data_IF_402720097646
#
_entry.id   IF_402720097646
#
_cell.length_a   1.000
_cell.length_b   1.000
_cell.length_c   1.000
_cell.angle_alpha   90.00
_cell.angle_beta   90.00
_cell.angle_gamma   90.00
#
_symmetry.space_group_name_H-M   'P 1'
#
loop_
_entity.id
_entity.type
_entity.pdbx_description
1 polymer ?
#
# COMPACT_ATOMS: atom_id res chain seq x y z
N UNK A 1 19.35 69.51 30.60
CA UNK A 1 18.43 68.69 29.29
C UNK A 1 18.74 67.07 28.94
N UNK A 2 17.95 66.42 28.44
CA UNK A 2 17.96 65.15 28.51
C UNK A 2 18.26 64.27 29.13
N UNK A 3 18.00 62.91 28.63
CA UNK A 3 16.50 62.49 28.69
C UNK A 3 16.47 61.14 29.15
N UNK A 4 15.85 60.55 30.24
CA UNK A 4 15.22 59.45 30.70
C UNK A 4 14.93 58.84 29.57
N UNK A 5 15.12 57.27 29.44
CA UNK A 5 14.76 56.17 28.83
C UNK A 5 15.20 54.62 29.51
N UNK A 6 14.54 53.78 30.22
CA UNK A 6 15.42 52.49 30.30
C UNK A 6 14.67 51.37 29.65
N UNK A 7 15.65 50.38 29.40
CA UNK A 7 15.45 48.90 29.17
C UNK A 7 14.60 48.87 27.80
N UNK A 8 14.81 48.01 26.62
CA UNK A 8 14.71 47.53 25.53
C UNK A 8 15.45 46.36 25.40
N UNK A 9 14.83 45.02 25.99
CA UNK A 9 16.22 44.03 25.26
C UNK A 9 15.28 43.18 24.02
N UNK A 10 16.27 43.59 23.12
CA UNK A 10 16.50 43.10 21.73
C UNK A 10 17.70 43.36 21.12
N UNK A 11 18.02 42.26 20.20
CA UNK A 11 17.71 41.24 19.74
C UNK A 11 19.28 40.73 19.61
N UNK A 12 19.28 39.20 19.23
CA UNK A 12 18.73 37.62 19.00
C UNK A 12 18.98 36.41 19.22
N UNK A 13 17.80 35.41 19.60
CA UNK A 13 17.97 34.31 20.33
C UNK A 13 18.43 33.54 18.63
N UNK A 14 19.23 32.68 18.47
CA UNK A 14 19.55 31.89 17.46
C UNK A 14 18.67 30.59 16.89
N UNK A 15 17.31 30.54 16.78
CA UNK A 15 16.60 29.59 16.59
C UNK A 15 16.67 28.88 15.68
N UNK A 16 17.54 27.70 16.47
CA UNK A 16 17.99 26.71 15.42
C UNK A 16 16.82 25.30 15.36
N UNK A 17 15.72 26.09 14.78
CA UNK A 17 14.89 25.30 13.88
C UNK A 17 14.93 24.38 12.67
N UNK A 18 15.16 23.44 13.55
CA UNK A 18 15.27 22.39 13.33
C UNK A 18 13.88 21.71 13.14
N UNK A 19 12.94 22.44 12.06
CA UNK A 19 11.91 21.51 11.36
C UNK A 19 11.71 20.36 11.46
N UNK A 20 10.74 19.58 11.56
CA UNK A 20 10.67 18.55 11.66
C UNK A 20 10.59 17.90 9.94
N UNK A 21 11.33 16.84 9.95
CA UNK A 21 11.90 16.21 8.60
C UNK A 21 10.38 15.00 8.39
N UNK A 22 9.48 15.72 8.24
CA UNK A 22 8.04 15.47 7.37
C UNK A 22 8.56 14.74 6.04
N UNK A 23 8.99 13.92 6.15
CA UNK A 23 8.83 13.40 4.65
C UNK A 23 8.38 13.94 3.85
N UNK A 24 8.81 14.19 2.26
CA UNK A 24 7.85 14.53 1.06
C UNK A 24 7.01 13.59 0.70
N UNK A 25 5.93 14.30 -0.52
CA UNK A 25 5.29 13.22 -0.93
C UNK A 25 5.01 12.33 -1.23
N UNK A 26 6.20 11.80 -1.12
CA UNK A 26 6.45 10.05 -1.89
C UNK A 26 6.51 9.29 -0.27
N UNK A 27 7.10 10.24 0.68
CA UNK A 27 6.99 9.54 2.32
C UNK A 27 5.27 9.11 2.69
N UNK A 28 4.62 10.62 2.37
CA UNK A 28 3.19 10.33 2.43
C UNK A 28 2.80 10.00 2.07
N UNK A 29 2.57 9.22 0.85
CA UNK A 29 1.85 8.34 -0.50
C UNK A 29 2.28 7.33 -0.27
N UNK A 30 3.43 6.36 0.60
CA UNK A 30 4.05 5.67 0.94
C UNK A 30 2.88 4.96 2.20
N UNK A 31 2.84 6.10 3.17
CA UNK A 31 2.50 5.73 4.42
C UNK A 31 0.46 5.50 4.14
N UNK A 32 -0.15 6.34 3.28
CA UNK A 32 -1.07 5.96 3.00
C UNK A 32 -1.45 4.71 2.42
N UNK A 33 -0.63 4.23 0.87
CA UNK A 33 -0.66 3.27 0.70
C UNK A 33 -0.31 1.88 1.24
N UNK A 34 0.91 2.09 2.25
CA UNK A 34 0.78 1.22 3.47
C UNK A 34 -0.30 0.98 4.35
N UNK A 35 -1.10 1.36 4.51
CA UNK A 35 -2.16 1.61 5.47
C UNK A 35 -3.05 0.81 5.32
N UNK A 36 -3.61 1.33 4.00
CA UNK A 36 -4.72 0.56 3.28
C UNK A 36 -4.09 -1.40 2.90
N UNK A 37 -2.92 -1.21 3.12
CA UNK A 37 -2.63 -3.00 2.78
C UNK A 37 -2.44 -3.60 4.21
N UNK A 38 -1.55 -2.78 5.27
CA UNK A 38 -2.01 -3.42 6.57
C UNK A 38 -3.27 -3.75 7.13
N UNK A 39 -3.98 -2.94 6.99
CA UNK A 39 -5.82 -2.78 7.53
C UNK A 39 -6.24 -3.63 7.26
N UNK A 40 -6.24 -4.15 5.40
CA UNK A 40 -6.82 -5.86 4.76
C UNK A 40 -6.16 -6.75 5.21
N UNK A 41 -5.13 -6.67 5.65
CA UNK A 41 -3.82 -7.60 6.03
C UNK A 41 -4.60 -7.80 7.70
N UNK A 42 -5.01 -6.91 8.39
CA UNK A 42 -5.47 -7.44 9.85
C UNK A 42 -6.52 -7.46 9.61
N UNK A 43 -7.91 -7.42 8.50
CA UNK A 43 -8.91 -8.07 8.49
C UNK A 43 -9.06 -9.37 8.28
N UNK A 44 -8.32 -9.76 6.97
CA UNK A 44 -7.24 -11.27 7.18
C UNK A 44 -7.76 -11.98 8.54
N UNK A 45 -6.84 -11.32 9.49
CA UNK A 45 -6.84 -12.00 10.20
C UNK A 45 -7.66 -12.26 11.34
N UNK A 46 -8.70 -11.72 11.47
CA UNK A 46 -9.88 -11.45 11.75
C UNK A 46 -11.18 -12.65 11.12
N UNK A 47 -10.64 -13.00 10.11
CA UNK A 47 -11.94 -13.54 9.17
C UNK A 47 -12.84 -12.21 8.93
N UNK A 48 -12.37 -11.16 8.83
CA UNK A 48 -13.18 -10.28 8.20
C UNK A 48 -13.56 -9.97 6.72
N UNK A 49 -14.39 -10.48 6.34
CA UNK A 49 -14.29 -10.20 4.63
C UNK A 49 -14.78 -9.34 4.22
N UNK A 50 -15.89 -8.71 5.12
CA UNK A 50 -16.85 -7.53 4.25
C UNK A 50 -15.24 -6.32 4.47
N UNK A 51 -14.13 -5.46 5.67
CA UNK A 51 -13.43 -5.12 5.82
C UNK A 51 -12.40 -5.31 4.88
N UNK A 52 -11.77 -6.73 4.88
CA UNK A 52 -10.98 -6.97 3.76
C UNK A 52 -10.96 -6.75 2.53
N UNK A 53 -12.27 -7.23 1.69
CA UNK A 53 -13.28 -6.54 0.47
C UNK A 53 -12.73 -5.00 0.35
N UNK A 54 -13.35 -4.42 1.11
CA UNK A 54 -13.52 -3.03 1.27
C UNK A 54 -12.25 -1.96 1.02
N UNK A 55 -10.89 -2.82 1.18
CA UNK A 55 -10.17 -2.03 0.62
C UNK A 55 -9.71 -2.37 -1.13
N UNK A 56 -10.18 -3.41 -1.62
CA UNK A 56 -10.05 -3.43 -3.02
C UNK A 56 -10.87 -2.78 -3.61
N UNK A 57 -10.32 -2.49 -4.61
CA UNK A 57 -10.29 -1.79 -6.15
C UNK A 57 -12.47 -2.32 -6.28
N UNK A 58 -13.06 -1.36 -7.44
CA UNK A 58 -14.31 -1.58 -7.85
C UNK A 58 -13.69 -2.66 -8.79
N UNK A 59 -13.12 -2.78 -9.80
CA UNK A 59 -12.76 -3.24 -10.70
C UNK A 59 -12.30 -5.07 -10.08
N UNK A 60 -11.70 -4.99 -8.74
CA UNK A 60 -11.11 -6.53 -8.33
C UNK A 60 -12.96 -6.39 -7.34
N UNK A 61 -13.52 -5.79 -7.26
CA UNK A 61 -15.13 -6.35 -6.26
C UNK A 61 -15.55 -6.51 -7.67
N UNK A 62 -16.00 -6.11 -8.84
CA UNK A 62 -16.94 -6.87 -9.50
C UNK A 62 -15.99 -8.31 -10.14
N UNK A 63 -14.81 -8.34 -10.05
CA UNK A 63 -14.27 -9.76 -10.36
C UNK A 63 -14.96 -10.45 -8.85
N UNK A 64 -14.92 -10.58 -8.26
CA UNK A 64 -15.62 -11.39 -6.63
C UNK A 64 -16.96 -11.40 -6.47
N UNK A 65 -17.66 -10.40 -6.90
CA UNK A 65 -19.12 -10.44 -6.68
C UNK A 65 -19.72 -10.33 -5.12
N UNK A 66 -18.72 -10.71 -3.96
CA UNK A 66 -19.47 -11.05 -2.58
C UNK A 66 -17.73 -11.19 -1.78
N UNK A 67 -18.13 -10.56 -0.30
CA UNK A 67 -16.86 -10.39 0.55
C UNK A 67 -16.52 -11.73 0.45
N UNK A 68 -17.22 -12.68 0.62
CA UNK A 68 -17.63 -14.67 0.90
C UNK A 68 -16.69 -15.19 0.08
N UNK A 69 -16.99 -14.92 -1.18
CA UNK A 69 -15.96 -15.16 -1.98
C UNK A 69 -14.31 -14.87 -2.10
N UNK A 70 -14.20 -13.53 -2.34
CA UNK A 70 -13.50 -13.08 -1.72
C UNK A 70 -12.33 -13.61 -0.78
N UNK A 71 -12.76 -13.94 0.73
CA UNK A 71 -12.14 -14.37 1.53
C UNK A 71 -11.81 -15.96 1.56
N UNK A 72 -12.72 -16.56 1.06
CA UNK A 72 -13.28 -17.78 1.04
C UNK A 72 -11.48 -17.87 -0.05
N UNK A 73 -11.55 -17.18 -1.74
CA UNK A 73 -10.12 -17.52 -2.51
C UNK A 73 -8.92 -17.47 -2.13
N UNK A 74 -8.82 -16.35 -0.73
CA UNK A 74 -7.77 -15.72 -0.26
C UNK A 74 -7.22 -17.01 1.22
N UNK A 75 -8.62 -17.91 1.45
CA UNK A 75 -8.17 -18.39 2.11
C UNK A 75 -7.83 -19.45 1.51
N UNK A 76 -8.13 -20.44 0.77
CA UNK A 76 -7.80 -21.16 0.07
C UNK A 76 -6.22 -21.05 -0.98
N UNK A 77 -5.84 -19.87 -1.49
CA UNK A 77 -5.28 -19.80 -2.63
C UNK A 77 -3.64 -19.08 -2.46
N UNK A 78 -3.93 -17.89 -1.54
CA UNK A 78 -3.01 -16.68 -0.47
C UNK A 78 -2.47 -16.93 0.37
N UNK A 79 -2.97 -17.87 1.29
CA UNK A 79 -2.13 -18.30 2.61
C UNK A 79 -1.16 -17.26 3.34
N UNK A 80 -0.52 -17.38 2.57
CA UNK A 80 0.75 -16.23 2.71
C UNK A 80 0.13 -14.86 3.16
N UNK A 81 -0.87 -14.27 2.63
CA UNK A 81 -1.10 -12.92 2.41
C UNK A 81 -2.73 -13.23 3.65
N UNK A 82 -3.14 -14.61 3.54
CA UNK A 82 -4.51 -14.61 4.52
C UNK A 82 -4.11 -14.59 6.22
N UNK A 83 -2.67 -15.74 5.91
CA UNK A 83 -2.18 -16.19 7.56
C UNK A 83 -0.56 -15.91 6.97
N UNK A 84 -0.29 -14.24 7.56
CA UNK A 84 1.25 -14.06 7.52
C UNK A 84 1.73 -14.23 8.92
N UNK A 85 3.14 -14.86 9.23
CA UNK A 85 4.25 -15.09 10.14
C UNK A 85 4.52 -13.60 10.42
N UNK A 86 5.20 -13.16 9.35
CA UNK A 86 6.00 -11.79 9.10
C UNK A 86 5.26 -10.96 7.79
N UNK A 87 5.89 -9.47 8.12
CA UNK A 87 5.35 -8.90 6.71
C UNK A 87 6.38 -7.19 6.68
N UNK A 88 6.92 -7.00 5.91
CA UNK A 88 7.94 -6.46 5.22
C UNK A 88 7.44 -5.54 4.43
N UNK A 89 7.25 -4.28 4.20
CA UNK A 89 7.38 -3.91 3.36
C UNK A 89 8.37 -2.98 2.75
N UNK A 90 8.71 -3.13 1.35
CA UNK A 90 9.90 -3.38 0.79
C UNK A 90 9.26 -1.54 -0.42
N UNK A 91 10.22 -1.30 -0.96
CA UNK A 91 10.21 0.02 -1.77
C UNK A 91 8.83 0.13 -2.61
N UNK A 92 8.32 1.23 -2.74
CA UNK A 92 7.62 1.41 -3.80
C UNK A 92 7.99 1.17 -5.06
N UNK A 93 7.48 0.65 -6.19
CA UNK A 93 7.44 0.66 -7.52
C UNK A 93 6.54 0.92 -8.68
N UNK A 94 7.39 1.33 -9.32
CA UNK A 94 5.90 1.71 -10.79
C UNK A 94 6.14 0.88 -11.81
N UNK A 95 5.13 0.30 -12.27
CA UNK A 95 5.10 -0.44 -13.49
C UNK A 95 3.88 -0.48 -14.38
N UNK A 96 4.02 -0.52 -15.46
CA UNK A 96 2.95 0.17 -16.57
C UNK A 96 2.44 1.53 -16.33
N UNK A 97 3.02 2.48 -15.87
CA UNK A 97 2.64 3.77 -15.48
C UNK A 97 1.70 3.12 -14.06
N UNK A 98 1.09 2.17 -13.17
CA UNK A 98 0.68 1.98 -11.79
C UNK A 98 1.62 2.32 -10.75
N UNK A 99 1.36 2.55 -9.50
CA UNK A 99 1.77 2.12 -8.74
C UNK A 99 1.72 0.98 -7.80
N UNK A 100 2.58 0.16 -7.31
CA UNK A 100 2.36 -1.05 -6.75
C UNK A 100 3.98 -0.99 -5.53
N UNK A 101 3.05 -1.27 -4.25
CA UNK A 101 3.29 -1.89 -3.47
C UNK A 101 4.05 -3.18 -3.03
N UNK A 102 5.57 -3.04 -3.16
CA UNK A 102 6.03 -3.96 -2.83
C UNK A 102 6.18 -4.45 -1.20
N UNK A 103 5.94 -6.00 -1.08
CA UNK A 103 5.60 -6.18 0.26
C UNK A 103 6.15 -8.15 0.32
N UNK A 104 7.60 -7.97 1.34
CA UNK A 104 7.78 -9.73 1.88
C UNK A 104 6.96 -10.05 2.56
N UNK A 105 6.29 -11.45 2.18
CA UNK A 105 5.52 -12.11 3.09
C UNK A 105 5.89 -13.29 3.67
N UNK A 106 6.06 -13.99 4.70
CA UNK A 106 6.13 -15.12 5.67
C UNK A 106 5.44 -15.48 5.65
N UNK A 107 4.48 -16.81 5.23
CA UNK A 107 3.80 -17.49 5.36
C UNK A 107 3.75 -18.28 6.54
N UNK A 108 2.14 -18.71 6.35
CA UNK A 108 2.06 -20.16 7.86
C UNK A 108 2.96 -20.93 7.76
N UNK A 109 3.30 -21.94 6.71
CA UNK A 109 4.61 -22.45 6.20
C UNK A 109 5.85 -22.54 6.27
N UNK A 110 5.91 -21.10 6.76
CA UNK A 110 7.30 -20.59 6.84
C UNK A 110 8.09 -20.32 4.93
N UNK A 111 7.12 -20.61 4.27
CA UNK A 111 7.79 -20.04 2.55
C UNK A 111 7.63 -18.49 2.88
N UNK A 112 8.62 -18.29 2.22
CA UNK A 112 8.95 -16.50 1.62
C UNK A 112 8.81 -15.96 0.28
N UNK A 113 7.50 -14.86 -0.09
CA UNK A 113 6.99 -14.72 -1.54
C UNK A 113 7.10 -13.24 -1.35
N UNK A 114 7.24 -12.68 -2.30
CA UNK A 114 7.23 -11.09 -2.14
C UNK A 114 5.41 -10.82 -3.17
N UNK A 115 4.87 -10.29 -2.33
CA UNK A 115 3.75 -9.94 -3.01
C UNK A 115 3.76 -8.68 -3.37
N UNK A 116 3.26 -8.27 -4.68
CA UNK A 116 3.36 -7.17 -5.29
C UNK A 116 1.70 -6.91 -5.46
N UNK A 117 1.51 -5.55 -4.50
CA UNK A 117 0.09 -4.82 -4.70
C UNK A 117 -0.44 -3.49 -5.41
N UNK A 118 -0.75 -3.74 -6.64
CA UNK A 118 -0.44 -2.86 -7.62
C UNK A 118 -2.00 -1.68 -7.36
N UNK A 119 -1.94 -0.66 -6.64
CA UNK A 119 -2.49 -0.13 -5.87
C UNK A 119 -2.84 1.47 -6.93
N UNK A 120 -4.39 1.60 -6.79
CA UNK A 120 -5.31 3.36 -7.56
C UNK A 120 -5.67 3.48 -6.44
N UNK A 121 -6.02 5.00 -6.82
CA UNK A 121 -5.59 6.55 -6.15
C UNK A 121 -7.64 6.22 -6.44
N UNK A 122 -8.77 6.94 -5.85
CA UNK A 122 -9.76 7.01 -6.30
C UNK A 122 -10.30 8.35 -6.53
N UNK A 123 -11.65 8.46 -6.98
CA UNK A 123 -11.71 10.22 -7.15
C UNK A 123 -11.46 11.12 -6.12
N UNK A 124 -12.13 10.26 -4.61
CA UNK A 124 -12.04 11.02 -3.69
C UNK A 124 -10.76 10.88 -2.96
N UNK A 125 -9.51 10.92 -3.65
CA UNK A 125 -8.42 10.93 -2.80
C UNK A 125 -8.22 9.58 -2.47
N UNK A 126 -8.83 8.59 -1.64
CA UNK A 126 -9.00 7.07 -1.40
C UNK A 126 -7.81 6.21 -1.84
N UNK A 127 -7.26 5.53 -1.60
CA UNK A 127 -6.27 4.46 -2.39
C UNK A 127 -7.25 3.33 -1.98
N UNK A 128 -6.94 2.33 -3.12
CA UNK A 128 -6.78 0.77 -3.21
C UNK A 128 -6.80 -0.15 -3.77
N UNK A 129 -6.42 -1.66 -3.09
CA UNK A 129 -5.79 -2.37 -3.98
C UNK A 129 -6.56 -3.36 -4.83
N UNK A 130 -5.91 -2.70 -6.35
CA UNK A 130 -6.44 -3.48 -7.79
C UNK A 130 -5.53 -4.74 -7.99
N UNK A 131 -5.23 -4.86 -7.09
CA UNK A 131 -4.70 -6.66 -7.67
C UNK A 131 -3.65 -7.29 -6.38
N UNK A 132 -3.25 -8.64 -6.57
CA UNK A 132 -2.21 -9.29 -5.83
C UNK A 132 -1.33 -10.29 -6.83
N UNK A 133 -0.11 -10.14 -6.99
CA UNK A 133 0.80 -10.89 -7.40
C UNK A 133 1.63 -11.43 -7.13
N UNK A 134 1.94 -13.03 -6.60
CA UNK A 134 2.58 -13.57 -5.78
C UNK A 134 3.78 -13.82 -6.56
N UNK A 135 5.34 -13.58 -6.10
CA UNK A 135 6.45 -14.01 -6.60
C UNK A 135 7.17 -14.99 -5.27
N UNK A 136 7.79 -15.42 -6.26
CA UNK A 136 8.61 -16.43 -4.79
C UNK A 136 10.33 -15.80 -4.90
N UNK A 137 10.60 -16.01 -3.60
CA UNK A 137 11.84 -15.61 -3.32
C UNK A 137 13.48 -16.74 -3.58
N UNK A 138 12.86 -17.65 -3.50
CA UNK A 138 13.70 -18.53 -4.57
C UNK A 138 13.22 -18.34 -5.62
N UNK A 139 14.63 -18.47 -6.48
CA UNK A 139 14.67 -18.42 -7.70
C UNK A 139 13.78 -19.73 -8.89
N UNK A 140 12.78 -20.83 -7.89
CA UNK A 140 12.14 -21.56 -8.45
C UNK A 140 11.13 -21.12 -8.62
N UNK A 141 10.21 -20.41 -9.94
CA UNK A 141 8.97 -20.13 -10.48
C UNK A 141 7.95 -21.40 -9.32
N UNK A 142 7.01 -20.16 -8.85
CA UNK A 142 5.88 -21.57 -8.12
C UNK A 142 5.34 -21.73 -9.22
N UNK A 143 4.63 -23.30 -9.08
CA UNK A 143 4.22 -24.25 -10.83
C UNK A 143 3.02 -23.23 -11.27
N UNK A 144 2.83 -22.94 -11.99
CA UNK A 144 2.32 -21.92 -12.70
C UNK A 144 0.96 -22.02 -13.25
N UNK A 145 0.07 -22.17 -11.79
CA UNK A 145 -1.78 -22.43 -12.11
C UNK A 145 -2.07 -20.79 -12.18
N UNK A 146 -2.68 -20.21 -12.82
CA UNK A 146 -3.63 -19.03 -13.26
C UNK A 146 -4.34 -18.94 -12.13
N UNK A 147 -4.67 -17.94 -11.32
CA UNK A 147 -4.93 -16.83 -11.62
C UNK A 147 -4.07 -16.01 -10.30
N UNK A 148 -3.46 -14.95 -10.84
CA UNK A 148 -2.93 -13.84 -9.65
C UNK A 148 -3.32 -12.93 -9.83
N UNK A 149 -5.21 -12.48 -10.05
CA UNK A 149 -5.37 -11.49 -11.59
C UNK A 149 -4.22 -11.18 -12.70
N UNK A 150 -4.11 -12.86 -13.81
CA UNK A 150 -3.51 -12.62 -14.83
C UNK A 150 -4.04 -11.97 -16.08
N UNK A 151 -4.90 -10.99 -15.80
CA UNK A 151 -5.73 -10.06 -16.46
C UNK A 151 -5.18 -8.72 -16.16
N UNK A 152 -3.91 -8.52 -16.61
CA UNK A 152 -3.09 -7.22 -16.22
C UNK A 152 -2.96 -7.04 -17.58
N UNK A 153 -2.87 -7.83 -18.63
CA UNK A 153 -2.85 -7.87 -20.42
C UNK A 153 -3.27 -7.59 -21.10
N UNK A 154 -4.90 -6.96 -20.99
CA UNK A 154 -6.12 -6.75 -21.78
C UNK A 154 -6.19 -5.47 -22.24
N UNK A 155 -5.26 -4.66 -21.80
CA UNK A 155 -6.15 -3.46 -21.84
C UNK A 155 -4.21 -2.00 -22.56
N UNK A 156 -4.38 -2.28 -23.84
CA UNK A 156 -3.70 -0.39 -24.40
C UNK A 156 -5.21 0.07 -23.72
N UNK A 157 -3.78 1.63 -23.23
CA UNK A 157 -4.85 2.71 -23.56
C UNK A 157 -6.08 2.83 -22.24
N UNK A 158 -6.07 2.28 -21.18
CA UNK A 158 -6.86 2.85 -19.94
C UNK A 158 -5.99 4.63 -19.07
N UNK A 159 -6.24 5.18 -19.57
CA UNK A 159 -5.47 6.82 -19.25
C UNK A 159 -5.36 6.99 -17.78
N UNK A 160 -4.45 7.00 -17.31
CA UNK A 160 -3.83 7.19 -16.19
C UNK A 160 -3.95 8.68 -15.27
N UNK A 161 -5.60 8.90 -14.68
CA UNK A 161 -5.61 10.63 -14.17
C UNK A 161 -4.40 10.84 -13.41
N UNK A 162 -3.73 12.06 -14.10
CA UNK A 162 -2.26 12.22 -13.94
C UNK A 162 -2.52 12.70 -12.26
N UNK A 163 -1.24 11.97 -11.48
CA UNK A 163 -0.61 12.43 -10.05
C UNK A 163 -0.68 14.17 -10.43
N UNK A 164 -0.97 15.31 -9.66
CA UNK A 164 -0.88 16.49 -9.89
C UNK A 164 0.79 16.79 -9.40
N UNK A 165 2.00 17.28 -10.20
CA UNK A 165 3.25 17.80 -9.32
C UNK A 165 3.32 18.60 -8.13
#
# INVERSE_FOLDING_TARGET
>A
MKASQRLALFFVLALLVAGPAAGGPEHELRQNVITVIKDQLAAFQRDDGKAAFAYASPDVQDQFGTPEAYLAKFAVSYKAVYRPKHVTFLNLAYSRGRLVQRVLVVGPDGGAVVALFPMVQMTDGSWRIDGLVLVPTTGKSAEADPEPFAMLDALPGREVAAVPE
#
